data_IF_850331907280
#
_entry.id   IF_850331907280
#
_cell.length_a   1.000
_cell.length_b   1.000
_cell.length_c   1.000
_cell.angle_alpha   90.00
_cell.angle_beta   90.00
_cell.angle_gamma   90.00
#
_symmetry.space_group_name_H-M   'P 1'
#
loop_
_entity.id
_entity.type
_entity.pdbx_description
1 polymer ?
#
# COMPACT_ATOMS: atom_id res chain seq x y z
N UNK A 1 3.91 -16.64 -17.94
CA UNK A 1 3.50 -15.14 -17.84
C UNK A 1 3.97 -15.18 -16.07
N UNK A 2 4.74 -13.49 -16.31
CA UNK A 2 4.82 -13.64 -14.64
C UNK A 2 3.39 -13.06 -13.78
N UNK A 3 3.31 -13.83 -12.81
CA UNK A 3 1.77 -13.65 -11.86
C UNK A 3 1.91 -12.51 -11.08
N UNK A 4 3.40 -12.01 -10.75
CA UNK A 4 3.68 -10.87 -9.59
C UNK A 4 4.04 -9.52 -10.14
N UNK A 5 3.06 -9.01 -11.42
CA UNK A 5 2.74 -7.95 -11.82
C UNK A 5 1.39 -7.53 -11.22
N UNK A 6 1.71 -5.70 -11.32
CA UNK A 6 -0.10 -5.26 -11.19
C UNK A 6 -0.02 -3.84 -12.01
N UNK A 7 -1.08 -3.99 -12.36
CA UNK A 7 -1.51 -2.40 -13.35
C UNK A 7 -1.23 -1.65 -12.11
N UNK A 8 0.04 -0.40 -12.19
CA UNK A 8 -0.34 0.70 -11.10
C UNK A 8 -0.27 2.29 -11.74
N UNK A 9 -0.79 2.94 -10.84
CA UNK A 9 -0.40 4.92 -11.34
C UNK A 9 0.99 5.03 -11.27
N UNK A 10 1.84 5.51 -12.58
CA UNK A 10 2.82 5.98 -12.49
C UNK A 10 3.70 6.77 -11.42
N UNK A 11 2.46 7.73 -10.70
CA UNK A 11 2.96 8.47 -9.72
C UNK A 11 2.92 7.39 -7.89
N UNK A 12 2.51 6.15 -7.87
CA UNK A 12 2.90 5.26 -7.15
C UNK A 12 3.81 4.42 -7.18
N UNK A 13 4.32 4.11 -8.50
CA UNK A 13 5.06 3.07 -8.82
C UNK A 13 6.60 3.64 -9.47
N UNK A 14 6.63 4.75 -9.68
CA UNK A 14 7.80 5.26 -10.16
C UNK A 14 9.12 5.13 -9.54
N UNK A 15 9.96 4.23 -10.29
CA UNK A 15 11.73 4.41 -10.04
C UNK A 15 11.95 2.97 -9.38
N UNK A 16 12.06 2.36 -10.36
CA UNK A 16 12.99 1.42 -9.82
C UNK A 16 14.40 1.17 -10.31
N UNK A 17 15.15 2.47 -10.36
CA UNK A 17 16.13 2.70 -11.32
C UNK A 17 16.73 3.89 -10.66
N UNK A 18 16.38 4.78 -9.75
CA UNK A 18 17.35 6.39 -9.39
C UNK A 18 17.27 6.10 -8.42
N UNK A 19 18.28 6.98 -7.30
CA UNK A 19 18.94 7.67 -5.96
C UNK A 19 18.54 8.46 -5.64
N UNK A 20 17.70 9.33 -5.82
CA UNK A 20 17.35 10.70 -5.29
C UNK A 20 16.02 10.72 -4.84
N UNK A 21 15.64 11.04 -3.57
CA UNK A 21 15.00 11.04 -2.50
C UNK A 21 13.87 12.18 -2.69
N UNK A 22 13.75 13.25 -3.16
CA UNK A 22 12.51 14.31 -3.27
C UNK A 22 11.77 13.69 -4.45
N UNK A 23 11.74 12.97 -4.49
CA UNK A 23 11.11 12.80 -6.30
C UNK A 23 10.69 11.51 -5.98
N UNK A 24 10.69 10.38 -4.78
CA UNK A 24 10.04 8.98 -4.58
C UNK A 24 8.44 9.13 -5.34
N UNK A 25 8.19 7.99 -5.54
CA UNK A 25 6.60 7.61 -5.05
C UNK A 25 6.44 7.26 -3.32
N UNK A 26 5.20 7.15 -2.66
CA UNK A 26 5.24 6.16 -2.21
C UNK A 26 5.59 4.97 -1.97
N UNK A 27 5.21 4.10 -2.80
CA UNK A 27 5.47 2.98 -2.84
C UNK A 27 6.87 2.96 -2.92
N UNK A 28 8.08 3.43 -3.73
CA UNK A 28 9.31 3.37 -4.03
C UNK A 28 9.84 3.95 -2.48
N UNK A 29 9.51 4.45 -1.75
CA UNK A 29 10.02 5.23 -0.28
C UNK A 29 9.40 4.47 0.58
N UNK A 30 8.42 3.45 0.52
CA UNK A 30 8.17 1.91 1.28
C UNK A 30 9.62 1.07 1.32
N UNK A 31 9.71 0.62 -0.49
CA UNK A 31 10.25 -0.02 -0.92
C UNK A 31 11.87 -0.07 -0.06
N UNK A 32 12.33 0.97 -0.59
CA UNK A 32 13.97 2.04 -0.01
C UNK A 32 13.82 1.88 1.39
N UNK A 33 12.79 2.11 2.48
CA UNK A 33 12.56 1.66 3.98
C UNK A 33 12.88 0.44 4.16
N UNK A 34 12.37 -0.48 3.72
CA UNK A 34 12.68 -2.16 3.70
C UNK A 34 14.15 -2.79 3.04
N UNK A 35 14.72 -2.01 2.07
CA UNK A 35 15.56 -2.22 1.97
C UNK A 35 17.22 -1.06 2.35
N UNK A 36 16.69 -0.54 2.76
CA UNK A 36 17.72 0.64 3.70
C UNK A 36 17.92 -0.46 5.20
N UNK A 37 16.42 -1.31 5.49
CA UNK A 37 16.95 -1.86 6.67
C UNK A 37 17.50 -3.39 6.67
N UNK A 38 17.56 -3.59 5.49
CA UNK A 38 18.74 -5.03 4.94
C UNK A 38 19.77 -4.73 4.88
N UNK A 39 20.27 -3.57 4.28
CA UNK A 39 21.51 -3.22 4.23
C UNK A 39 21.85 -2.83 6.11
N UNK A 40 21.30 -2.40 6.43
CA UNK A 40 21.23 -2.41 8.56
C UNK A 40 21.74 -3.49 8.91
N UNK A 41 21.11 -5.17 8.31
CA UNK A 41 21.31 -6.28 8.93
C UNK A 41 20.16 -6.30 9.35
N UNK A 42 18.94 -5.99 9.39
CA UNK A 42 17.77 -6.45 9.39
C UNK A 42 17.07 -7.29 8.85
N UNK A 43 16.44 -8.58 9.05
CA UNK A 43 15.48 -9.30 7.95
C UNK A 43 14.13 -9.08 8.15
N UNK A 44 13.45 -9.05 7.06
CA UNK A 44 12.33 -8.41 6.51
C UNK A 44 11.65 -10.13 6.13
N UNK A 45 10.09 -10.33 6.46
CA UNK A 45 9.35 -10.88 5.99
C UNK A 45 8.27 -10.03 5.43
N UNK A 46 8.16 -10.22 3.80
CA UNK A 46 7.38 -9.24 3.44
C UNK A 46 6.33 -9.70 2.04
N UNK A 47 5.19 -9.61 2.66
CA UNK A 47 4.10 -9.36 1.80
C UNK A 47 3.28 -8.67 0.97
N UNK A 48 2.96 -8.32 0.26
CA UNK A 48 2.35 -7.63 -0.76
C UNK A 48 1.31 -8.23 -1.81
N UNK A 49 0.28 -7.19 -2.05
CA UNK A 49 -0.96 -7.40 -2.69
C UNK A 49 -1.63 -6.36 -3.69
N UNK A 50 -2.45 -6.03 -3.54
CA UNK A 50 -3.81 -5.35 -4.22
C UNK A 50 -4.87 -5.66 -3.66
N UNK A 51 -5.91 -4.83 -3.64
CA UNK A 51 -7.26 -4.15 -3.25
C UNK A 51 -8.29 -3.76 -4.07
N UNK A 52 -9.35 -4.07 -4.53
CA UNK A 52 -10.07 -3.06 -5.45
C UNK A 52 -10.22 -3.36 -6.70
N UNK A 53 -10.88 -2.55 -7.25
CA UNK A 53 -10.64 -2.63 -8.88
C UNK A 53 -11.35 -1.44 -9.79
N UNK A 54 -10.47 -0.94 -10.20
CA UNK A 54 -11.09 0.65 -11.04
C UNK A 54 -10.80 0.84 -12.24
N UNK A 55 -11.89 0.70 -12.94
CA UNK A 55 -12.28 0.42 -14.28
C UNK A 55 -12.18 1.49 -14.84
N UNK A 56 -11.89 2.42 -14.57
CA UNK A 56 -12.40 4.32 -14.43
C UNK A 56 -11.48 4.44 -14.94
N UNK A 57 -11.31 6.27 -15.89
CA UNK A 57 -10.24 6.72 -16.60
C UNK A 57 -9.40 7.47 -15.74
N UNK A 58 -8.29 6.99 -15.17
CA UNK A 58 -7.40 8.02 -14.40
C UNK A 58 -6.49 9.17 -15.04
N UNK A 59 -5.52 10.07 -14.20
CA UNK A 59 -4.84 10.92 -14.77
C UNK A 59 -3.73 9.61 -14.99
N UNK A 60 -2.79 9.74 -15.98
CA UNK A 60 -1.29 9.07 -15.88
C UNK A 60 -0.46 9.18 -14.93
N UNK A 61 -0.40 10.74 -14.56
CA UNK A 61 0.53 11.08 -13.34
C UNK A 61 0.18 13.07 -13.48
N UNK A 62 0.36 13.13 -12.47
CA UNK A 62 0.14 14.82 -12.10
C UNK A 62 1.97 14.88 -11.57
N UNK A 63 2.55 14.31 -11.72
CA UNK A 63 4.27 14.98 -11.09
C UNK A 63 4.58 15.70 -12.04
N UNK A 64 5.61 16.87 -11.76
CA UNK A 64 5.65 17.90 -12.77
C UNK A 64 6.50 17.78 -13.55
N UNK A 65 7.57 16.58 -12.96
CA UNK A 65 8.80 16.25 -13.22
C UNK A 65 8.79 15.34 -14.22
N UNK A 66 7.49 14.74 -14.43
CA UNK A 66 7.04 13.37 -15.40
C UNK A 66 6.16 13.99 -16.45
N UNK A 67 5.65 15.31 -16.30
CA UNK A 67 5.11 15.91 -17.30
C UNK A 67 5.24 16.45 -18.24
N UNK A 68 6.98 16.63 -18.12
CA UNK A 68 7.48 16.97 -19.17
C UNK A 68 7.79 15.55 -20.68
N UNK A 69 7.67 14.83 -20.20
CA UNK A 69 6.73 13.56 -21.36
C UNK A 69 5.61 13.38 -21.98
N UNK A 70 5.65 13.74 -23.04
CA UNK A 70 3.76 13.67 -23.73
C UNK A 70 3.01 11.78 -23.35
N UNK A 71 4.33 11.28 -23.20
CA UNK A 71 3.40 10.15 -23.11
C UNK A 71 2.90 9.68 -21.37
N UNK A 72 3.77 10.96 -20.53
CA UNK A 72 3.22 10.82 -19.25
C UNK A 72 2.10 11.87 -19.00
N UNK A 73 1.17 12.30 -20.08
CA UNK A 73 0.31 13.31 -20.03
C UNK A 73 -1.09 12.48 -20.38
N UNK A 74 -2.59 13.23 -19.85
CA UNK A 74 -3.31 12.63 -20.28
C UNK A 74 -4.00 11.87 -19.18
N UNK A 75 -4.72 10.63 -19.96
CA UNK A 75 -5.62 9.93 -19.23
C UNK A 75 -4.88 8.16 -19.28
N UNK A 76 -5.61 7.22 -18.63
CA UNK A 76 -5.19 5.86 -18.93
C UNK A 76 -6.60 5.63 -19.58
N UNK A 77 -6.58 4.91 -20.19
CA UNK A 77 -7.60 3.66 -21.06
C UNK A 77 -7.57 2.54 -20.77
N UNK A 78 -8.50 2.17 -19.05
CA UNK A 78 -8.39 1.25 -19.00
C UNK A 78 -9.34 0.03 -19.99
N UNK A 79 -10.00 0.13 -20.87
CA UNK A 79 -10.21 -0.66 -21.95
C UNK A 79 -9.36 -1.44 -22.84
N UNK A 80 -7.75 -0.98 -23.05
CA UNK A 80 -7.04 -1.42 -22.97
C UNK A 80 -6.48 -2.73 -22.51
N UNK A 81 -7.05 -2.59 -21.34
CA UNK A 81 -6.84 -3.84 -20.16
C UNK A 81 -7.80 -5.04 -20.35
N UNK A 82 -8.59 -5.23 -21.31
CA UNK A 82 -9.55 -6.15 -21.78
C UNK A 82 -9.42 -8.21 -21.99
N UNK A 83 -7.77 -8.01 -21.50
CA UNK A 83 -7.45 -9.62 -20.93
C UNK A 83 -7.84 -9.85 -19.69
N UNK A 84 -8.77 -9.32 -19.09
CA UNK A 84 -9.07 -9.45 -17.80
C UNK A 84 -7.80 -9.34 -16.69
N UNK A 85 -7.25 -8.14 -17.35
CA UNK A 85 -6.17 -7.69 -16.17
C UNK A 85 -6.72 -6.59 -15.01
N UNK A 86 -6.76 -7.41 -13.82
CA UNK A 86 -7.54 -6.09 -12.86
C UNK A 86 -6.55 -4.83 -13.03
N UNK A 87 -7.40 -3.78 -13.00
CA UNK A 87 -6.20 -2.17 -11.72
C UNK A 87 -6.79 -1.92 -10.74
N UNK A 88 -5.92 -2.30 -9.60
CA UNK A 88 -6.78 -2.52 -8.65
C UNK A 88 -6.45 -0.75 -8.30
N UNK A 89 -8.05 -0.46 -7.11
CA UNK A 89 -7.47 0.84 -6.14
C UNK A 89 -6.58 1.34 -5.22
N UNK A 90 -6.52 0.01 -4.76
CA UNK A 90 -5.48 0.02 -3.75
C UNK A 90 -4.39 -1.17 -3.58
N UNK A 91 -2.94 -0.52 -3.48
CA UNK A 91 -1.66 -1.33 -3.30
C UNK A 91 -1.13 -1.46 -1.88
N UNK A 92 -1.07 -2.31 -1.02
CA UNK A 92 -0.60 -2.75 0.34
C UNK A 92 0.70 -3.86 -0.01
N UNK A 93 1.21 -2.87 1.42
CA UNK A 93 3.03 -4.25 1.62
C UNK A 93 2.74 -4.28 3.18
N UNK A 94 3.11 -5.64 3.70
CA UNK A 94 2.98 -5.86 5.71
C UNK A 94 4.94 -6.55 5.70
N UNK A 95 5.52 -6.25 6.17
CA UNK A 95 6.85 -5.95 6.37
C UNK A 95 6.75 -6.57 7.89
N UNK A 96 6.92 -7.78 8.55
CA UNK A 96 7.34 -8.15 9.90
C UNK A 96 9.33 -8.24 9.88
N UNK A 97 9.69 -7.30 10.44
CA UNK A 97 11.28 -7.19 10.60
C UNK A 97 11.54 -7.75 11.64
N UNK A 98 12.62 -8.56 11.51
CA UNK A 98 13.88 -8.90 13.10
C UNK A 98 15.15 -7.79 13.39
N UNK A 99 15.12 -7.91 14.20
CA UNK A 99 16.03 -6.88 14.63
C UNK A 99 18.12 -7.40 13.84
N UNK A 100 18.02 -8.69 13.29
CA UNK A 100 19.00 -9.19 12.59
C UNK A 100 18.17 -10.51 12.18
N UNK A 101 19.14 -10.90 11.13
CA UNK A 101 19.06 -12.08 10.68
C UNK A 101 19.47 -13.43 10.77
N UNK A 102 18.30 -14.44 10.89
CA UNK A 102 18.11 -15.91 10.89
C UNK A 102 17.33 -15.42 12.62
N UNK A 103 17.00 -14.99 13.15
CA UNK A 103 16.36 -14.85 14.62
C UNK A 103 15.48 -15.36 14.14
N UNK A 104 14.54 -15.87 15.79
CA UNK A 104 13.39 -16.04 15.66
C UNK A 104 12.02 -15.29 15.95
N UNK A 105 11.36 -14.88 15.43
CA UNK A 105 10.01 -13.62 16.03
C UNK A 105 9.58 -13.81 17.17
N UNK A 106 10.45 -13.00 18.27
CA UNK A 106 10.28 -12.35 19.20
C UNK A 106 9.51 -10.63 19.75
N UNK A 107 9.07 -10.48 20.65
CA UNK A 107 8.81 -9.22 21.43
C UNK A 107 9.42 -8.15 20.66
N UNK A 108 10.90 -8.43 19.85
CA UNK A 108 11.69 -6.91 19.30
C UNK A 108 11.38 -7.29 18.13
N UNK A 109 10.31 -8.07 17.57
CA UNK A 109 9.98 -7.67 15.64
C UNK A 109 9.29 -6.48 16.13
N UNK A 110 9.26 -6.29 14.54
CA UNK A 110 7.99 -5.43 14.30
C UNK A 110 7.41 -5.12 12.97
N UNK A 111 6.53 -4.97 13.20
CA UNK A 111 5.33 -4.70 11.99
C UNK A 111 5.51 -3.60 11.27
N UNK A 112 5.10 -3.59 10.05
CA UNK A 112 5.17 -2.25 9.55
C UNK A 112 4.27 -2.44 8.13
N UNK A 113 3.46 -1.75 7.81
CA UNK A 113 2.03 -2.01 7.34
C UNK A 113 1.43 -0.57 6.63
N UNK A 114 1.74 -0.92 5.09
CA UNK A 114 1.25 0.14 3.85
C UNK A 114 0.13 0.36 3.42
N UNK A 115 -0.75 0.58 2.91
CA UNK A 115 -1.57 0.98 1.71
C UNK A 115 -1.87 2.30 1.45
N UNK A 116 -1.62 2.13 0.19
CA UNK A 116 -1.05 3.20 -0.59
C UNK A 116 -2.03 3.19 -1.73
N UNK A 117 -2.75 3.99 -2.38
CA UNK A 117 -4.12 4.42 -3.33
C UNK A 117 -3.43 4.50 -4.78
N UNK A 118 -4.13 3.60 -5.61
CA UNK A 118 -3.55 3.61 -6.70
C UNK A 118 -4.39 4.56 -7.83
N UNK A 119 -3.69 5.34 -7.42
CA UNK A 119 -4.09 7.17 -8.33
C UNK A 119 -2.92 8.09 -8.74
N UNK A 120 -2.94 9.11 -9.17
CA UNK A 120 -1.88 10.09 -9.64
C UNK A 120 -1.77 10.43 -8.16
N UNK A 121 -0.65 11.45 -7.76
CA UNK A 121 -1.00 12.17 -6.69
C UNK A 121 -1.43 13.32 -7.16
N UNK A 122 -2.09 14.33 -5.55
CA UNK A 122 -2.54 15.48 -6.29
C UNK A 122 -1.72 16.44 -6.84
N UNK A 123 -2.94 17.29 -7.89
CA UNK A 123 -2.30 18.76 -7.93
C UNK A 123 -1.81 19.58 -6.90
N UNK A 124 -1.01 21.10 -7.44
CA UNK A 124 -0.58 21.69 -6.05
C UNK A 124 -2.16 22.32 -5.90
N UNK A 125 -3.18 22.69 -6.54
CA UNK A 125 -4.30 23.30 -6.38
C UNK A 125 -5.18 22.71 -6.15
N UNK A 126 -5.05 21.43 -5.74
CA UNK A 126 -6.09 20.24 -5.26
C UNK A 126 -5.66 20.10 -3.48
N UNK A 127 -4.76 20.84 -3.23
CA UNK A 127 -4.19 20.84 -1.73
C UNK A 127 -4.22 21.78 -0.84
N UNK A 128 -4.98 21.83 0.63
CA UNK A 128 -5.19 20.01 1.20
C UNK A 128 -6.40 19.62 0.55
N UNK A 129 -5.76 18.14 0.32
CA UNK A 129 -7.06 17.05 0.39
C UNK A 129 -7.50 15.88 1.80
N UNK A 130 -8.68 15.49 1.75
CA UNK A 130 -8.96 14.67 2.81
C UNK A 130 -8.43 13.44 2.42
N UNK A 131 -7.92 12.90 3.63
CA UNK A 131 -6.84 11.61 3.95
C UNK A 131 -7.36 10.67 3.32
N UNK A 132 -6.91 9.38 2.06
CA UNK A 132 -8.57 8.51 1.31
C UNK A 132 -8.46 7.78 2.13
N UNK A 133 -7.89 7.27 3.38
CA UNK A 133 -7.50 6.54 4.40
C UNK A 133 -9.02 6.51 5.20
N UNK A 134 -9.57 7.51 5.66
CA UNK A 134 -10.71 8.28 6.10
C UNK A 134 -11.77 7.39 6.05
N UNK A 135 -12.12 7.57 4.07
CA UNK A 135 -12.93 6.75 3.82
C UNK A 135 -12.89 5.21 3.90
N UNK A 136 -11.90 4.59 3.58
CA UNK A 136 -11.16 3.24 3.56
C UNK A 136 -11.43 2.49 4.94
N UNK A 137 -10.55 3.20 6.22
CA UNK A 137 -10.98 2.45 7.25
C UNK A 137 -12.07 3.03 7.90
N UNK A 138 -12.50 4.29 7.93
CA UNK A 138 -13.45 4.67 8.71
C UNK A 138 -13.15 5.03 10.32
N UNK A 139 -11.98 6.31 9.84
CA UNK A 139 -10.85 6.59 10.54
C UNK A 139 -11.28 8.46 10.63
N UNK A 140 -10.52 9.22 11.17
CA UNK A 140 -10.51 10.40 11.25
C UNK A 140 -8.71 10.73 11.13
N UNK A 141 -8.29 11.02 10.40
CA UNK A 141 -7.25 10.97 9.39
C UNK A 141 -7.19 13.01 9.50
N UNK A 142 -5.84 13.55 9.68
CA UNK A 142 -6.01 15.32 9.00
C UNK A 142 -5.69 15.04 7.78
N UNK A 143 -6.05 16.37 7.43
CA UNK A 143 -5.50 16.36 5.61
C UNK A 143 -4.30 16.48 5.16
N UNK A 144 -4.10 15.97 3.76
CA UNK A 144 -3.01 15.54 3.49
C UNK A 144 -2.64 17.41 2.77
N UNK A 145 -1.49 17.67 2.79
CA UNK A 145 -1.19 19.22 2.57
C UNK A 145 -0.27 19.75 1.81
N UNK A 146 0.54 18.46 1.43
CA UNK A 146 1.53 18.50 0.44
C UNK A 146 1.85 17.42 -0.29
N UNK A 147 2.49 17.37 -1.60
CA UNK A 147 2.96 16.25 -2.32
C UNK A 147 3.99 15.36 -1.77
N UNK A 148 4.82 16.22 -0.97
CA UNK A 148 5.88 15.57 0.19
C UNK A 148 5.36 14.65 1.14
N UNK A 149 4.22 15.07 1.60
CA UNK A 149 3.12 14.37 2.84
C UNK A 149 2.47 13.23 2.03
N UNK A 150 1.89 13.27 1.03
CA UNK A 150 1.75 12.28 0.22
C UNK A 150 2.57 11.30 -0.43
N UNK A 151 3.60 11.42 -0.63
CA UNK A 151 4.78 10.72 -1.05
C UNK A 151 5.69 10.19 0.27
N UNK A 152 4.98 10.30 1.79
CA UNK A 152 5.82 9.89 2.50
C UNK A 152 5.25 8.88 2.90
N UNK A 153 6.08 7.36 3.18
CA UNK A 153 5.08 6.24 3.64
C UNK A 153 4.27 6.06 5.18
N UNK A 154 4.97 7.41 5.82
CA UNK A 154 4.18 7.05 7.13
C UNK A 154 3.18 7.93 7.19
N UNK A 155 2.51 8.49 6.07
CA UNK A 155 1.22 8.97 5.65
C UNK A 155 0.07 8.10 5.23
N UNK A 156 0.76 6.75 5.28
CA UNK A 156 0.00 5.48 4.28
C UNK A 156 0.06 4.27 5.13
N UNK A 157 0.57 4.31 6.25
CA UNK A 157 0.98 3.56 7.44
C UNK A 157 -0.64 3.27 8.23
N UNK A 158 -0.70 2.08 8.39
CA UNK A 158 -2.01 1.38 9.04
C UNK A 158 -1.37 -0.01 10.08
N UNK A 159 -2.55 -0.43 10.83
CA UNK A 159 -2.13 -1.47 11.68
C UNK A 159 -2.43 -2.62 10.72
N UNK A 160 -1.25 -3.56 11.07
CA UNK A 160 -1.79 -4.95 10.48
C UNK A 160 -3.09 -6.13 10.93
N UNK A 161 -3.64 -5.50 11.68
CA UNK A 161 -4.89 -5.51 12.28
C UNK A 161 -5.54 -4.99 11.00
N UNK A 162 -5.66 -3.83 10.95
CA UNK A 162 -6.63 -2.84 10.12
C UNK A 162 -6.53 -3.72 8.78
N UNK A 163 -5.30 -3.54 8.09
CA UNK A 163 -5.35 -4.50 6.79
C UNK A 163 -5.70 -5.68 6.95
N UNK A 164 -5.50 -6.81 7.98
CA UNK A 164 -6.07 -8.11 7.68
C UNK A 164 -7.50 -7.54 7.82
N UNK A 165 -8.39 -6.95 8.69
CA UNK A 165 -9.18 -7.00 8.33
C UNK A 165 -10.52 -6.36 7.26
N UNK A 166 -9.65 -5.56 6.72
CA UNK A 166 -9.66 -4.87 5.08
C UNK A 166 -9.47 -6.27 4.50
N UNK A 167 -8.36 -7.16 4.22
CA UNK A 167 -8.41 -7.95 3.38
C UNK A 167 -9.53 -9.00 3.65
N UNK A 168 -10.18 -9.25 4.65
CA UNK A 168 -10.80 -10.66 5.10
C UNK A 168 -12.89 -9.93 4.84
N UNK A 169 -12.81 -8.71 5.03
CA UNK A 169 -13.92 -8.18 4.24
C UNK A 169 -14.28 -7.90 3.30
N UNK A 170 -13.68 -8.38 2.04
CA UNK A 170 -13.57 -8.52 0.50
C UNK A 170 -14.99 -9.08 0.34
N UNK A 171 -16.01 -8.72 -0.14
CA UNK A 171 -17.16 -9.49 -0.31
C UNK A 171 -17.01 -9.63 -1.35
N UNK A 172 -17.85 -10.68 -2.40
CA UNK A 172 -18.61 -11.14 -3.55
C UNK A 172 -18.30 -10.27 -4.60
N UNK A 173 -17.24 -9.54 -5.26
CA UNK A 173 -17.56 -8.83 -6.75
C UNK A 173 -18.85 -9.08 -7.47
N UNK A 174 -19.79 -10.15 -7.02
CA UNK A 174 -20.65 -10.44 -8.24
C UNK A 174 -21.93 -10.28 -7.18
N UNK A 175 -21.57 -10.23 -5.54
CA UNK A 175 -22.95 -10.63 -4.89
C UNK A 175 -22.48 -9.72 -3.46
N UNK A 176 -22.40 -8.41 -3.72
CA UNK A 176 -21.94 -7.74 -1.94
C UNK A 176 -23.22 -7.55 -0.95
N UNK A 177 -24.41 -8.47 -0.84
CA UNK A 177 -24.82 -8.64 -0.18
C UNK A 177 -24.58 -9.94 0.21
N UNK A 178 -23.19 -11.18 0.04
CA UNK A 178 -23.07 -12.66 0.69
C UNK A 178 -21.20 -12.34 0.18
N UNK A 179 -21.09 -12.79 1.66
CA UNK A 179 -19.98 -13.43 1.31
C UNK A 179 -19.88 -14.66 0.37
N UNK A 180 -18.82 -13.98 -0.55
CA UNK A 180 -18.68 -15.16 -1.46
C UNK A 180 -18.23 -16.42 -0.89
N UNK A 181 -19.07 -17.78 -1.47
CA UNK A 181 -18.78 -19.06 -0.72
C UNK A 181 -17.42 -19.77 -1.66
N UNK A 182 -17.19 -19.26 -2.44
CA UNK A 182 -16.02 -19.37 -3.21
C UNK A 182 -14.43 -18.95 -2.89
N UNK A 183 -14.44 -17.83 -1.72
CA UNK A 183 -13.53 -17.10 -1.01
C UNK A 183 -13.37 -17.66 0.27
N UNK A 184 -13.40 -18.99 0.37
CA UNK A 184 -12.69 -19.93 1.89
C UNK A 184 -11.61 -19.67 2.40
N UNK A 185 -10.31 -18.29 1.61
CA UNK A 185 -9.41 -17.88 2.06
C UNK A 185 -9.59 -16.64 3.23
N UNK A 186 -9.37 -16.55 4.29
CA UNK A 186 -8.78 -16.18 5.60
C UNK A 186 -7.81 -15.60 5.36
N UNK A 187 -7.37 -13.87 5.41
CA UNK A 187 -6.05 -13.79 5.51
C UNK A 187 -4.80 -13.82 7.37
N UNK A 188 -4.83 -14.67 7.74
CA UNK A 188 -4.43 -14.57 8.94
C UNK A 188 -2.65 -14.90 8.78
N UNK A 189 -2.15 -13.24 8.74
CA UNK A 189 -0.71 -12.99 8.69
C UNK A 189 0.27 -13.42 9.59
N UNK A 190 -0.20 -13.76 11.05
CA UNK A 190 0.86 -14.21 12.00
C UNK A 190 0.28 -15.95 12.60
N UNK A 191 -0.39 -16.93 11.40
CA UNK A 191 -1.16 -18.03 11.82
C UNK A 191 0.31 -19.02 12.28
N UNK A 192 1.35 -18.36 12.11
CA UNK A 192 2.64 -19.11 12.50
C UNK A 192 2.87 -19.05 13.75
N UNK A 193 2.65 -17.66 13.87
CA UNK A 193 2.93 -17.29 15.49
C UNK A 193 1.95 -17.48 17.11
N UNK A 194 2.41 -18.68 17.86
CA UNK A 194 1.50 -19.10 18.72
C UNK A 194 1.54 -18.41 20.22
N UNK A 195 2.68 -17.37 20.24
CA UNK A 195 2.70 -16.19 21.06
C UNK A 195 2.15 -15.09 21.37
N UNK A 196 0.89 -15.05 22.06
CA UNK A 196 -0.13 -14.23 22.09
C UNK A 196 0.23 -13.00 22.33
N UNK A 197 1.07 -12.54 22.86
CA UNK A 197 1.64 -11.14 23.67
C UNK A 197 2.42 -10.24 22.31
N UNK A 198 3.13 -11.75 21.99
CA UNK A 198 3.94 -11.11 20.29
C UNK A 198 3.24 -11.08 19.34
N UNK A 199 1.98 -12.12 19.06
CA UNK A 199 1.13 -11.07 18.53
C UNK A 199 0.08 -10.16 18.11
N UNK A 200 -0.18 -10.06 19.48
CA UNK A 200 -1.35 -8.61 19.79
C UNK A 200 -0.66 -7.33 19.60
N UNK A 201 0.95 -7.38 20.04
CA UNK A 201 1.86 -6.45 19.58
C UNK A 201 2.22 -6.07 18.01
N UNK A 202 2.55 -7.46 17.67
CA UNK A 202 2.53 -6.96 16.06
C UNK A 202 1.11 -6.62 15.39
N UNK A 203 -0.10 -7.31 15.37
CA UNK A 203 -1.23 -6.85 15.33
C UNK A 203 -1.46 -5.37 15.45
N UNK A 204 -0.93 -4.88 16.49
CA UNK A 204 -1.49 -3.05 16.99
C UNK A 204 -0.17 -2.39 16.51
N UNK A 205 1.02 -3.03 15.72
CA UNK A 205 1.96 -2.35 15.49
C UNK A 205 1.81 -1.06 13.93
N UNK A 206 1.99 0.11 14.40
CA UNK A 206 0.94 1.04 12.99
C UNK A 206 -0.10 1.81 13.40
N UNK A 207 -0.67 1.41 14.87
CA UNK A 207 -2.20 2.21 14.82
C UNK A 207 -1.90 3.54 14.81
N UNK A 208 -3.14 4.23 14.18
CA UNK A 208 -2.68 5.65 13.92
C UNK A 208 -3.55 6.14 15.44
N UNK A 209 -2.98 6.96 16.05
CA UNK A 209 -3.32 7.53 17.23
C UNK A 209 -3.57 8.80 16.58
N UNK A 210 -4.75 9.02 16.72
CA UNK A 210 -5.52 10.85 16.80
C UNK A 210 -4.97 11.78 17.64
N UNK A 211 -4.31 12.89 16.96
CA UNK A 211 -4.02 13.88 18.58
C UNK A 211 -5.26 15.09 18.40
#
# INVERSE_FOLDING_TARGET
>A
MGSNLIAQSMDNNRRFNQVNPPIGSAWFNIEKFIGNGVEAGKEYYVVAGSLGNDWSSQKKSNAPELLKEPLNQGYTNPQKFNNNISIPEWTWKSAIALPKAGMEITSEAEAFVYITPNHAEPEDNELPIEHPLNDLLNEERGFIESREEWRDPETWRVSLQQLQDLLNSRKDPQNPEETDPHFDFQFDFLSHITDGEVRKKLMEDGEYVPF
#
